data_IF_515666034435
#
_entry.id   IF_515666034435
#
_cell.length_a   1.000
_cell.length_b   1.000
_cell.length_c   1.000
_cell.angle_alpha   90.00
_cell.angle_beta   90.00
_cell.angle_gamma   90.00
#
_symmetry.space_group_name_H-M   'P 1'
#
loop_
_entity.id
_entity.type
_entity.pdbx_description
1 polymer ?
#
# COMPACT_ATOMS: atom_id res chain seq x y z
N UNK A 1 -7.31 3.11 -1.10
CA UNK A 1 -7.68 4.25 -2.01
C UNK A 1 -9.22 3.68 -2.46
N UNK A 2 -10.11 4.24 -2.50
CA UNK A 2 -11.34 3.91 -3.07
C UNK A 2 -11.37 4.14 -4.50
N UNK A 3 -12.00 3.60 -5.42
CA UNK A 3 -11.53 3.87 -7.17
C UNK A 3 -12.40 4.97 -7.38
N UNK A 4 -13.59 5.48 -6.72
CA UNK A 4 -14.54 6.41 -7.18
C UNK A 4 -13.71 7.71 -6.55
N UNK A 5 -12.70 7.93 -5.61
CA UNK A 5 -12.02 8.81 -5.67
C UNK A 5 -10.84 9.18 -6.57
N UNK A 6 -10.39 8.34 -7.27
CA UNK A 6 -9.63 8.44 -8.50
C UNK A 6 -10.07 8.42 -10.12
N UNK A 7 -11.19 7.85 -9.98
CA UNK A 7 -11.42 7.34 -11.31
C UNK A 7 -12.60 8.23 -11.51
N UNK A 8 -13.38 8.89 -10.77
CA UNK A 8 -14.66 9.35 -10.96
C UNK A 8 -14.40 11.13 -11.31
N UNK A 9 -14.85 11.55 -12.45
CA UNK A 9 -14.40 13.09 -12.53
C UNK A 9 -15.07 14.10 -11.70
N UNK A 10 -16.29 13.56 -11.26
CA UNK A 10 -16.71 14.74 -10.19
C UNK A 10 -16.08 14.87 -8.72
N UNK A 11 -14.95 13.59 -8.35
CA UNK A 11 -14.07 14.08 -7.02
C UNK A 11 -12.47 13.80 -7.95
N UNK A 12 -12.51 13.96 -9.38
CA UNK A 12 -10.66 14.55 -9.53
C UNK A 12 -10.32 15.76 -9.06
N UNK A 13 -10.80 16.67 -8.70
CA UNK A 13 -10.34 17.88 -7.50
C UNK A 13 -9.43 17.24 -6.29
N UNK A 14 -9.52 16.19 -5.95
CA UNK A 14 -9.04 15.92 -4.62
C UNK A 14 -7.39 15.27 -4.36
N UNK A 15 -7.55 14.59 -5.82
CA UNK A 15 -6.08 14.20 -6.33
C UNK A 15 -5.28 14.52 -7.62
N UNK A 16 -4.98 16.17 -7.76
CA UNK A 16 -4.75 16.62 -8.92
C UNK A 16 -2.61 16.27 -9.22
N UNK A 17 -2.55 15.85 -8.41
CA UNK A 17 -1.23 15.78 -8.51
C UNK A 17 -0.80 14.14 -9.49
N UNK A 18 -2.04 13.39 -9.25
CA UNK A 18 -2.33 12.11 -9.84
C UNK A 18 -2.86 12.26 -11.40
N UNK A 19 -3.77 12.70 -11.52
CA UNK A 19 -4.36 13.28 -12.32
C UNK A 19 -3.19 13.84 -13.50
N UNK A 20 -1.97 14.80 -12.94
CA UNK A 20 -1.37 15.45 -13.74
C UNK A 20 0.26 14.00 -14.13
N UNK A 21 0.24 13.44 -13.40
CA UNK A 21 1.14 12.20 -13.48
C UNK A 21 0.95 10.98 -14.38
N UNK A 22 -1.23 11.15 -14.48
CA UNK A 22 -1.37 10.33 -15.86
C UNK A 22 -1.20 11.32 -17.32
N UNK A 23 -1.65 12.62 -17.23
CA UNK A 23 -1.30 13.38 -18.16
C UNK A 23 0.05 12.87 -18.55
N UNK A 24 0.88 12.97 -17.95
CA UNK A 24 2.95 12.85 -18.58
C UNK A 24 2.63 11.75 -18.79
N UNK A 25 2.02 10.72 -18.86
CA UNK A 25 2.57 9.26 -19.26
C UNK A 25 3.70 8.45 -18.32
N UNK A 26 3.51 9.45 -17.17
CA UNK A 26 4.49 8.74 -15.65
C UNK A 26 4.23 7.65 -14.92
N UNK A 27 2.55 7.43 -15.31
CA UNK A 27 2.05 6.55 -14.05
C UNK A 27 1.17 5.67 -14.34
N UNK A 28 0.88 4.38 -14.22
CA UNK A 28 -0.54 3.43 -14.71
C UNK A 28 -1.28 3.31 -13.40
N UNK A 29 -3.33 3.72 -13.90
CA UNK A 29 -3.83 3.20 -12.56
C UNK A 29 -4.07 2.01 -12.66
N UNK A 30 -4.52 0.96 -11.79
CA UNK A 30 -5.13 0.10 -11.79
C UNK A 30 -6.47 0.15 -10.72
N UNK A 31 -7.98 -0.77 -11.28
CA UNK A 31 -8.69 -0.67 -10.02
C UNK A 31 -8.99 -2.24 -10.06
N UNK A 32 -8.27 -2.38 -8.48
CA UNK A 32 -8.52 -3.58 -7.94
C UNK A 32 -9.84 -3.89 -6.81
N UNK A 33 -10.71 -4.93 -7.28
CA UNK A 33 -11.28 -5.56 -6.60
C UNK A 33 -10.86 -6.57 -5.12
N UNK A 34 -10.74 -6.09 -4.12
CA UNK A 34 -9.84 -6.38 -2.96
C UNK A 34 -10.79 -7.10 -1.83
N UNK A 35 -10.89 -7.92 -0.78
CA UNK A 35 -10.91 -8.11 0.20
C UNK A 35 -10.41 -8.24 1.20
N UNK A 36 -8.90 -7.95 1.08
CA UNK A 36 -8.00 -7.52 2.26
C UNK A 36 -6.93 -6.75 1.62
N UNK A 37 -5.70 -5.85 2.08
CA UNK A 37 -4.22 -5.42 1.25
C UNK A 37 -3.59 -6.63 1.58
N UNK A 38 -3.35 -7.50 1.81
CA UNK A 38 -2.74 -8.36 1.83
C UNK A 38 -2.90 -9.60 0.54
N UNK A 39 -4.42 -9.24 -0.21
CA UNK A 39 -4.06 -10.16 -1.25
C UNK A 39 -3.13 -9.40 -2.52
N UNK A 40 -3.06 -8.01 -2.59
CA UNK A 40 -2.46 -7.75 -3.50
C UNK A 40 -1.20 -8.01 -3.65
N UNK A 41 -0.10 -8.42 -2.69
CA UNK A 41 1.09 -8.70 -2.51
C UNK A 41 1.54 -10.13 -2.92
N UNK A 42 0.17 -10.94 -2.81
CA UNK A 42 0.18 -12.33 -2.28
C UNK A 42 -0.83 -13.05 -3.11
N UNK A 43 -1.53 -12.09 -4.01
CA UNK A 43 -2.57 -13.17 -4.98
C UNK A 43 -3.53 -13.84 -4.66
N UNK A 44 -3.50 -14.16 -3.20
CA UNK A 44 -4.65 -15.09 -2.49
C UNK A 44 -5.64 -14.40 -1.40
N UNK A 45 -6.72 -14.93 -1.15
CA UNK A 45 -7.79 -14.42 -0.34
C UNK A 45 -7.74 -14.13 0.90
N UNK A 46 -7.97 -13.60 2.05
CA UNK A 46 -7.46 -13.59 3.12
C UNK A 46 -7.54 -14.46 4.47
N UNK A 47 -8.95 -15.12 4.00
CA UNK A 47 -8.87 -16.38 4.58
C UNK A 47 -7.75 -17.51 4.90
N UNK A 48 -6.97 -17.21 3.88
CA UNK A 48 -5.60 -18.23 3.93
C UNK A 48 -4.82 -17.48 5.04
N UNK A 49 -4.70 -16.22 5.19
CA UNK A 49 -4.10 -15.65 6.03
C UNK A 49 -4.04 -15.70 7.39
N UNK A 50 -5.23 -15.64 7.37
CA UNK A 50 -5.85 -16.12 9.15
C UNK A 50 -5.32 -17.25 9.09
N UNK A 51 -5.53 -17.99 8.60
CA UNK A 51 -5.55 -19.25 8.97
C UNK A 51 -3.72 -19.76 9.46
N UNK A 52 -3.32 -19.34 8.84
CA UNK A 52 -1.55 -18.85 8.57
C UNK A 52 -1.24 -18.24 10.00
N UNK A 53 -1.47 -17.33 10.42
CA UNK A 53 -1.02 -16.25 11.70
C UNK A 53 -1.29 -16.92 12.93
N UNK A 54 -2.72 -17.98 12.79
CA UNK A 54 -3.15 -18.68 14.28
C UNK A 54 -2.78 -19.87 14.02
N UNK A 55 -2.05 -20.55 13.17
CA UNK A 55 -1.53 -21.65 13.25
C UNK A 55 0.44 -21.32 13.41
N UNK A 56 0.95 -21.61 14.73
CA UNK A 56 1.96 -21.14 14.52
C UNK A 56 3.11 -22.12 14.53
N UNK A 57 3.02 -22.37 13.14
CA UNK A 57 4.06 -23.09 12.18
C UNK A 57 4.80 -22.35 11.73
N UNK A 58 6.02 -21.95 12.05
CA UNK A 58 7.48 -22.10 11.18
C UNK A 58 7.21 -21.57 9.82
N UNK A 59 7.59 -20.49 9.44
CA UNK A 59 8.03 -19.71 8.43
C UNK A 59 7.41 -20.46 7.11
N UNK A 60 6.18 -20.40 6.68
CA UNK A 60 5.74 -20.89 5.32
C UNK A 60 6.26 -20.16 4.75
N UNK A 61 7.06 -20.07 3.83
CA UNK A 61 7.60 -20.26 2.52
C UNK A 61 6.56 -19.58 0.84
N UNK A 62 5.53 -18.50 1.49
CA UNK A 62 4.69 -18.12 0.83
C UNK A 62 5.29 -17.08 -0.01
N UNK A 63 5.70 -17.46 -1.61
CA UNK A 63 6.39 -17.18 -2.35
C UNK A 63 5.22 -15.93 -3.19
N UNK A 64 5.58 -14.44 -2.48
CA UNK A 64 4.64 -13.17 -3.15
C UNK A 64 5.63 -12.67 -3.99
N UNK A 65 4.92 -11.37 -4.31
CA UNK A 65 5.56 -10.50 -5.04
C UNK A 65 7.59 -10.19 -4.90
N UNK A 66 7.46 -9.85 -3.47
CA UNK A 66 8.57 -9.34 -2.65
C UNK A 66 9.42 -10.45 -2.19
N UNK A 67 8.98 -11.88 -1.85
CA UNK A 67 10.03 -12.51 -2.29
C UNK A 67 10.92 -13.00 -3.40
N UNK A 68 9.84 -13.11 -4.69
CA UNK A 68 10.11 -13.25 -5.74
C UNK A 68 11.20 -12.38 -6.29
N UNK A 69 10.66 -11.11 -6.04
CA UNK A 69 11.83 -9.92 -6.43
C UNK A 69 13.06 -10.16 -5.28
N UNK A 70 13.08 -10.29 -4.01
CA UNK A 70 14.49 -10.33 -3.01
C UNK A 70 14.76 -11.35 -4.08
N UNK A 71 14.91 -13.02 -4.09
CA UNK A 71 15.20 -14.37 -4.60
C UNK A 71 16.05 -13.79 -6.02
N UNK A 72 14.98 -13.08 -7.05
CA UNK A 72 16.00 -12.41 -8.12
C UNK A 72 16.75 -11.28 -8.12
N UNK A 73 16.80 -10.24 -7.00
CA UNK A 73 17.79 -9.12 -6.65
C UNK A 73 17.99 -9.26 -5.19
N UNK A 74 18.82 -10.28 -4.72
CA UNK A 74 19.14 -10.31 -2.94
C UNK A 74 19.63 -8.70 -2.56
N UNK A 75 20.65 -8.00 -3.25
CA UNK A 75 21.17 -7.27 -2.68
C UNK A 75 20.34 -5.44 -2.67
N UNK A 76 18.93 -6.28 -3.31
CA UNK A 76 18.24 -4.77 -3.44
C UNK A 76 17.52 -4.37 -2.64
N UNK A 77 17.59 -3.07 -1.78
CA UNK A 77 16.55 -2.34 -0.90
C UNK A 77 15.47 -2.06 -1.45
N UNK A 78 14.42 -3.03 -0.53
CA UNK A 78 12.82 -2.99 -0.37
C UNK A 78 12.63 -1.55 0.70
N UNK A 79 12.26 -0.63 0.32
CA UNK A 79 11.89 0.66 1.06
C UNK A 79 10.50 0.62 1.55
N UNK A 80 10.39 0.86 3.12
CA UNK A 80 8.86 0.78 3.58
C UNK A 80 8.41 1.94 4.18
N UNK A 81 7.51 2.52 4.32
CA UNK A 81 6.72 3.62 4.75
C UNK A 81 5.19 3.59 5.15
N UNK A 82 5.24 3.82 6.39
CA UNK A 82 3.96 2.93 7.26
C UNK A 82 3.91 2.90 8.30
N UNK A 83 2.78 2.05 8.74
CA UNK A 83 2.75 1.56 9.89
C UNK A 83 3.45 0.03 10.66
N UNK A 84 3.23 -0.12 11.61
CA UNK A 84 4.01 -1.73 11.66
C UNK A 84 2.84 -2.63 11.22
N UNK A 85 1.78 -3.10 11.17
CA UNK A 85 0.97 -3.88 10.72
C UNK A 85 2.09 -4.32 9.44
N UNK A 86 2.28 -3.79 8.33
CA UNK A 86 2.78 -4.93 7.23
C UNK A 86 3.68 -5.11 7.83
N UNK A 87 4.95 -4.49 8.47
CA UNK A 87 6.38 -5.29 8.75
C UNK A 87 6.46 -6.68 9.79
N UNK A 88 5.15 -6.35 10.85
CA UNK A 88 4.46 -7.65 11.31
C UNK A 88 4.03 -9.29 10.64
N UNK A 89 3.57 -8.58 9.62
CA UNK A 89 3.37 -9.68 8.33
C UNK A 89 4.39 -10.75 7.31
N UNK A 90 5.25 -9.57 7.46
CA UNK A 90 6.40 -10.04 6.34
C UNK A 90 7.55 -10.26 7.80
N UNK A 91 8.86 -11.36 7.12
CA UNK A 91 9.91 -11.59 7.64
C UNK A 91 10.73 -10.50 7.74
N UNK A 92 11.52 -9.98 9.07
CA UNK A 92 12.06 -8.84 9.19
C UNK A 92 12.90 -8.48 8.04
N UNK A 93 14.04 -8.99 7.32
CA UNK A 93 14.61 -8.93 6.53
C UNK A 93 14.60 -8.50 5.11
N UNK A 94 13.00 -8.74 4.61
CA UNK A 94 12.53 -7.92 3.59
C UNK A 94 12.39 -6.19 3.60
N UNK A 95 12.54 -5.60 4.49
CA UNK A 95 12.09 -4.49 4.25
C UNK A 95 13.45 -3.38 5.25
N UNK A 96 13.95 -2.46 4.62
CA UNK A 96 14.73 -1.77 5.11
C UNK A 96 13.49 -0.27 5.53
N UNK A 97 13.20 -0.27 7.17
CA UNK A 97 12.81 0.75 7.30
C UNK A 97 13.17 1.68 7.80
N UNK A 98 13.04 3.29 7.43
CA UNK A 98 13.07 4.48 7.57
C UNK A 98 11.72 5.05 8.40
N UNK A 99 12.02 5.63 9.46
CA UNK A 99 10.50 6.69 9.97
C UNK A 99 10.53 8.13 9.25
N UNK A 100 11.53 8.45 7.81
CA UNK A 100 11.39 9.59 7.53
C UNK A 100 12.11 9.36 5.88
N UNK A 101 10.93 9.49 5.21
CA UNK A 101 11.08 9.41 3.64
C UNK A 101 13.09 9.78 3.13
N UNK A 102 13.28 10.99 3.67
CA UNK A 102 14.64 11.25 3.70
C UNK A 102 15.67 10.48 3.85
N UNK A 103 15.64 9.38 4.74
CA UNK A 103 16.67 8.67 5.21
C UNK A 103 16.80 7.71 4.19
N UNK A 104 15.77 7.49 3.34
CA UNK A 104 15.68 6.08 2.19
C UNK A 104 16.49 6.56 1.33
N UNK A 105 17.86 6.39 1.37
CA UNK A 105 19.47 6.44 0.54
C UNK A 105 19.32 5.34 -0.40
N UNK A 106 19.19 4.72 -1.49
CA UNK A 106 19.73 3.75 -2.24
C UNK A 106 18.65 2.61 -2.64
N UNK A 107 17.35 3.09 -2.54
CA UNK A 107 16.35 1.99 -2.53
C UNK A 107 15.89 1.66 -4.06
N UNK A 108 15.68 0.43 -4.58
CA UNK A 108 15.53 0.28 -5.25
C UNK A 108 13.59 -0.47 -5.58
N UNK A 109 13.50 -0.52 -4.22
CA UNK A 109 11.54 -0.76 -4.47
C UNK A 109 11.05 -0.02 -3.19
N UNK A 110 10.34 1.16 -3.48
CA UNK A 110 9.73 1.55 -2.15
C UNK A 110 8.12 1.33 -2.46
N UNK A 111 7.34 0.86 -0.85
CA UNK A 111 6.45 0.75 -0.76
C UNK A 111 5.74 1.76 0.43
N UNK A 112 4.80 2.65 0.32
CA UNK A 112 4.18 3.55 1.04
C UNK A 112 3.19 2.69 1.70
N UNK A 113 2.29 3.06 2.42
CA UNK A 113 1.21 2.38 3.13
C UNK A 113 0.67 3.76 3.82
N UNK A 114 -0.26 4.92 3.43
CA UNK A 114 -0.83 5.65 4.37
C UNK A 114 -2.16 5.36 4.69
N UNK A 115 -1.71 5.79 6.69
CA UNK A 115 -3.34 4.81 7.07
C UNK A 115 -4.69 6.42 7.46
N UNK A 116 -5.62 6.41 7.73
CA UNK A 116 -6.03 7.38 8.08
C UNK A 116 -7.36 7.97 7.28
N UNK A 117 -7.33 7.49 6.28
CA UNK A 117 -8.21 8.15 4.87
C UNK A 117 -9.45 6.65 5.26
N UNK A 118 -9.33 5.52 5.55
CA UNK A 118 -9.97 4.57 5.77
C UNK A 118 -10.74 4.61 7.38
N UNK A 119 -9.98 4.89 8.35
CA UNK A 119 -10.45 5.01 9.60
C UNK A 119 -11.92 6.57 9.51
N UNK A 120 -11.32 7.31 8.68
CA UNK A 120 -12.41 8.71 8.62
C UNK A 120 -13.29 8.13 7.89
N UNK A 121 -13.42 7.02 7.02
CA UNK A 121 -14.48 6.72 5.31
C UNK A 121 -15.38 5.63 6.48
N UNK A 122 -14.99 5.06 7.50
CA UNK A 122 -15.43 4.18 8.38
C UNK A 122 -16.29 4.79 9.41
N UNK A 123 -15.58 5.61 10.10
CA UNK A 123 -16.31 6.54 11.10
C UNK A 123 -17.25 8.04 10.94
N UNK A 124 -17.73 8.47 10.12
CA UNK A 124 -18.12 9.51 9.05
C UNK A 124 -18.84 9.52 7.53
N UNK A 125 -18.52 8.03 6.82
CA UNK A 125 -18.84 8.26 6.22
C UNK A 125 -18.09 8.31 4.49
N UNK A 126 -18.24 7.83 3.32
CA UNK A 126 -17.15 7.75 2.34
C UNK A 126 -16.97 9.79 1.83
N UNK A 127 -18.41 10.17 1.67
CA UNK A 127 -18.60 11.59 1.11
C UNK A 127 -18.35 12.64 1.99
N UNK A 128 -17.86 12.86 3.68
CA UNK A 128 -17.93 13.48 4.39
C UNK A 128 -16.74 14.58 3.71
N UNK A 129 -16.56 15.82 4.91
CA UNK A 129 -15.44 16.87 4.85
C UNK A 129 -13.91 16.22 5.04
N UNK A 130 -14.15 15.64 6.22
CA UNK A 130 -12.64 15.57 6.80
C UNK A 130 -11.93 13.85 5.60
N UNK A 131 -12.81 13.05 4.55
CA UNK A 131 -12.38 12.97 3.43
C UNK A 131 -11.46 13.42 2.72
N UNK A 132 -12.25 14.71 2.30
CA UNK A 132 -11.93 15.64 1.49
C UNK A 132 -10.69 15.91 1.92
N UNK A 133 -10.11 16.73 3.19
CA UNK A 133 -9.11 16.99 3.88
C UNK A 133 -8.29 16.07 3.55
N UNK A 134 -8.54 14.66 4.22
CA UNK A 134 -7.11 13.71 4.21
C UNK A 134 -7.01 13.66 2.68
N UNK A 135 -7.65 13.67 1.79
CA UNK A 135 -7.09 13.37 0.17
C UNK A 135 -6.37 14.60 -0.12
N UNK A 136 -7.05 15.81 0.08
CA UNK A 136 -6.00 17.04 -0.47
C UNK A 136 -4.69 16.67 0.62
N UNK A 137 -4.58 16.35 1.54
CA UNK A 137 -3.02 15.57 2.53
C UNK A 137 -2.35 15.22 1.55
N UNK A 138 -3.00 13.56 1.24
CA UNK A 138 -2.55 13.09 0.20
C UNK A 138 -1.97 13.43 -1.42
N UNK A 139 -2.48 14.71 -1.76
CA UNK A 139 -2.32 15.39 -3.01
C UNK A 139 -0.99 16.15 -3.17
N UNK A 140 -0.14 16.39 -1.42
CA UNK A 140 0.95 17.17 -1.53
C UNK A 140 1.86 16.62 -1.50
#
# INVERSE_FOLDING_TARGET
>A
LRADYVFNRNHSYYLKSIEKLEENGKYLSYKLRCHSPTALLTGTIPSVWDVIFNYNSSQLELDNLLFQYKRKYPYNKIAFYGDDTWIRLFPHDIFHRSKELNQLNGWNFLIIHYLGLDHIGHASGAFNDFVKDKLLEYDK
#
